data_IF_846272420181
#
_entry.id   IF_846272420181
#
_cell.length_a   1.000
_cell.length_b   1.000
_cell.length_c   1.000
_cell.angle_alpha   90.00
_cell.angle_beta   90.00
_cell.angle_gamma   90.00
#
_symmetry.space_group_name_H-M   'P 1'
#
loop_
_entity.id
_entity.type
_entity.pdbx_description
1 polymer ?
#
# COMPACT_ATOMS: atom_id res chain seq x y z
N UNK A 1 8.27 19.30 1.64
CA UNK A 1 7.56 19.67 0.64
C UNK A 1 6.61 18.60 0.54
N UNK A 2 5.80 18.15 1.27
CA UNK A 2 5.51 16.72 1.28
C UNK A 2 4.03 16.99 2.35
N UNK A 3 3.00 17.85 2.14
CA UNK A 3 1.85 18.25 3.23
C UNK A 3 0.89 17.80 3.16
N UNK A 4 0.89 16.87 2.01
CA UNK A 4 -0.87 16.50 1.84
C UNK A 4 -1.53 15.57 1.30
N UNK A 5 -0.67 14.72 0.71
CA UNK A 5 -1.48 13.50 -0.30
C UNK A 5 -2.22 12.36 0.16
N UNK A 6 -2.01 11.90 1.18
CA UNK A 6 -2.53 11.06 1.81
C UNK A 6 -4.22 11.26 2.62
N UNK A 7 -4.72 12.51 2.61
CA UNK A 7 -5.76 13.00 2.95
C UNK A 7 -6.64 12.74 2.05
N UNK A 8 -5.80 12.54 0.91
CA UNK A 8 -7.09 12.67 -0.18
C UNK A 8 -7.38 11.38 -0.57
N UNK A 9 -6.32 10.37 -0.79
CA UNK A 9 -6.53 9.03 -1.23
C UNK A 9 -7.74 8.47 -0.47
N UNK A 10 -7.59 8.25 0.64
CA UNK A 10 -8.79 7.92 1.49
C UNK A 10 -10.05 8.50 1.39
N UNK A 11 -10.77 9.88 0.16
CA UNK A 11 -11.57 10.33 -0.05
C UNK A 11 -11.92 9.88 -1.77
N UNK A 12 -10.72 9.68 -2.57
CA UNK A 12 -10.96 9.26 -3.94
C UNK A 12 -11.97 7.73 -3.76
N UNK A 13 -11.59 6.61 -3.04
CA UNK A 13 -12.33 5.24 -3.01
C UNK A 13 -13.86 5.90 -2.77
N UNK A 14 -14.33 6.91 -2.36
CA UNK A 14 -15.59 6.66 -2.25
C UNK A 14 -16.84 7.19 -2.86
N UNK A 15 -15.66 7.32 -4.17
CA UNK A 15 -16.74 8.77 -5.50
C UNK A 15 -16.47 7.30 -6.91
N UNK A 16 -15.25 6.40 -6.79
CA UNK A 16 -15.63 5.42 -8.11
C UNK A 16 -16.29 4.50 -7.67
N UNK A 17 -17.05 4.21 -6.46
CA UNK A 17 -18.41 3.64 -6.46
C UNK A 17 -19.45 3.38 -6.84
N UNK A 18 -19.80 5.16 -7.74
CA UNK A 18 -20.95 4.88 -8.09
C UNK A 18 -20.85 4.96 -9.64
N UNK A 19 -19.83 4.94 -10.25
CA UNK A 19 -19.91 4.86 -11.81
C UNK A 19 -20.01 3.67 -12.40
N UNK A 20 -19.83 2.43 -11.63
CA UNK A 20 -20.50 1.01 -12.55
C UNK A 20 -21.51 0.54 -11.89
N UNK A 21 -23.08 1.08 -12.19
CA UNK A 21 -24.37 0.78 -12.11
C UNK A 21 -25.29 0.42 -12.80
N UNK A 22 -24.96 0.88 -14.59
CA UNK A 22 -25.94 0.30 -15.33
C UNK A 22 -25.77 -0.66 -16.54
N UNK A 23 -25.45 -1.55 -16.45
CA UNK A 23 -25.90 -2.66 -17.76
C UNK A 23 -26.98 -3.94 -16.97
N UNK A 24 -28.04 -4.09 -17.64
CA UNK A 24 -28.39 -5.14 -18.43
C UNK A 24 -29.17 -6.01 -17.51
N UNK A 25 -30.42 -6.04 -16.77
CA UNK A 25 -31.52 -7.35 -16.58
C UNK A 25 -32.27 -7.40 -17.69
N UNK A 26 -31.68 -8.72 -18.63
CA UNK A 26 -32.88 -9.55 -19.49
C UNK A 26 -33.50 -10.16 -18.62
N UNK A 27 -35.17 -10.66 -19.05
CA UNK A 27 -35.55 -12.04 -18.47
C UNK A 27 -34.89 -12.41 -18.82
N UNK A 28 -35.00 -13.99 -18.06
CA UNK A 28 -35.45 -14.93 -18.56
C UNK A 28 -36.29 -16.05 -17.04
N UNK A 29 -37.94 -15.94 -16.95
CA UNK A 29 -38.45 -16.90 -15.95
C UNK A 29 -38.41 -18.16 -16.72
N UNK A 30 -37.75 -19.20 -15.66
CA UNK A 30 -38.11 -20.76 -15.68
C UNK A 30 -38.12 -20.59 -14.52
N UNK A 31 -39.68 -20.84 -13.87
CA UNK A 31 -39.97 -21.50 -12.73
C UNK A 31 -39.91 -23.44 -12.75
N UNK A 32 -39.87 -23.90 -11.61
CA UNK A 32 -40.38 -24.84 -11.18
C UNK A 32 -39.73 -25.37 -9.80
N UNK A 33 -41.08 -25.78 -9.43
CA UNK A 33 -41.40 -26.19 -7.75
C UNK A 33 -40.38 -27.64 -7.80
N UNK A 34 -39.92 -28.10 -6.61
CA UNK A 34 -39.87 -29.01 -5.67
C UNK A 34 -39.81 -29.09 -4.04
N UNK A 35 -40.35 -28.88 -3.82
CA UNK A 35 -40.62 -29.39 -1.95
C UNK A 35 -39.69 -30.74 -1.26
N UNK A 36 -39.39 -30.98 -0.31
CA UNK A 36 -39.71 -31.16 1.12
C UNK A 36 -38.33 -31.49 1.87
N UNK A 37 -38.26 -31.67 2.97
CA UNK A 37 -38.10 -31.13 4.62
C UNK A 37 -36.66 -31.46 5.06
N UNK A 38 -36.68 -30.63 6.15
CA UNK A 38 -36.17 -31.39 7.57
C UNK A 38 -35.41 -32.50 7.31
N UNK A 39 -33.63 -32.17 8.15
CA UNK A 39 -33.04 -33.47 8.77
C UNK A 39 -32.20 -32.58 9.96
N UNK A 40 -32.48 -32.67 10.88
CA UNK A 40 -30.99 -32.12 11.74
C UNK A 40 -30.18 -32.84 11.87
N UNK A 41 -28.73 -32.45 11.95
CA UNK A 41 -27.85 -33.57 12.52
C UNK A 41 -27.46 -31.85 13.45
N UNK A 42 -27.15 -32.80 14.52
CA UNK A 42 -26.49 -32.08 16.25
C UNK A 42 -25.53 -32.97 16.06
N UNK A 43 -24.61 -32.15 16.10
CA UNK A 43 -23.40 -32.44 16.57
C UNK A 43 -22.83 -31.25 17.31
N UNK A 44 -23.11 -31.74 19.32
CA UNK A 44 -22.77 -30.90 20.41
C UNK A 44 -21.64 -31.63 20.59
N UNK A 45 -20.42 -31.10 20.60
CA UNK A 45 -19.17 -31.42 21.67
C UNK A 45 -19.14 -29.98 22.38
N UNK A 46 -19.32 -29.38 23.36
CA UNK A 46 -18.27 -29.05 24.78
C UNK A 46 -16.83 -29.61 24.98
N UNK A 47 -16.01 -28.97 24.95
CA UNK A 47 -15.34 -28.62 26.15
C UNK A 47 -14.65 -27.62 26.13
N UNK A 48 -14.70 -27.46 27.31
CA UNK A 48 -13.77 -26.24 28.12
C UNK A 48 -12.50 -26.51 28.81
N UNK A 49 -11.12 -25.87 28.27
CA UNK A 49 -10.55 -25.50 29.62
C UNK A 49 -10.02 -24.17 28.98
N UNK A 50 -9.97 -23.29 30.46
CA UNK A 50 -9.05 -22.22 30.49
C UNK A 50 -7.58 -21.98 29.98
N UNK A 51 -7.31 -20.65 29.63
CA UNK A 51 -6.02 -20.81 30.07
C UNK A 51 -5.56 -19.24 30.48
N UNK A 52 -5.86 -19.03 31.31
CA UNK A 52 -5.71 -17.48 31.92
C UNK A 52 -4.30 -16.88 31.68
N UNK A 53 -3.50 -15.52 31.36
CA UNK A 53 -3.00 -14.97 31.94
C UNK A 53 -1.23 -15.05 31.75
N UNK A 54 -0.56 -14.21 30.68
CA UNK A 54 0.65 -13.77 31.54
C UNK A 54 1.05 -12.01 31.49
N UNK A 55 0.45 -10.92 32.18
CA UNK A 55 0.56 -9.83 31.83
C UNK A 55 2.16 -9.69 32.36
N UNK A 56 2.89 -8.33 32.05
CA UNK A 56 3.10 -7.73 32.73
C UNK A 56 4.98 -7.75 32.87
N UNK A 57 6.00 -7.06 32.25
CA UNK A 57 6.69 -6.82 32.92
C UNK A 57 7.71 -5.00 32.00
N UNK A 58 7.63 -4.05 32.41
CA UNK A 58 7.86 -2.74 32.11
C UNK A 58 9.49 -2.65 31.65
N UNK A 59 9.68 -1.35 30.61
CA UNK A 59 10.10 -0.53 30.73
C UNK A 59 11.72 -0.71 30.40
N UNK A 60 11.96 -0.22 29.45
CA UNK A 60 13.25 0.46 29.25
C UNK A 60 13.42 0.96 27.73
N UNK A 61 12.97 2.81 28.13
CA UNK A 61 13.41 3.79 27.79
C UNK A 61 14.80 4.00 26.83
N UNK A 62 15.48 3.60 25.41
CA UNK A 62 16.49 4.08 24.80
C UNK A 62 16.23 4.40 23.56
N UNK A 63 16.04 5.96 23.73
CA UNK A 63 16.82 6.92 22.89
C UNK A 63 17.45 6.52 21.58
N UNK A 64 15.84 6.75 20.26
CA UNK A 64 16.78 6.60 19.30
C UNK A 64 17.10 7.90 18.71
N UNK A 65 18.63 7.90 18.56
CA UNK A 65 19.90 8.40 18.36
C UNK A 65 19.38 9.09 16.69
N UNK A 66 19.29 10.55 16.32
CA UNK A 66 19.93 10.34 15.35
C UNK A 66 20.70 9.86 14.24
N UNK A 67 20.24 9.43 12.96
CA UNK A 67 20.77 8.08 12.25
C UNK A 67 21.63 8.95 11.35
N UNK A 68 22.89 8.74 11.73
CA UNK A 68 24.11 9.46 11.00
C UNK A 68 23.85 8.30 10.38
N UNK A 69 23.82 8.81 8.80
CA UNK A 69 24.10 7.93 7.52
C UNK A 69 25.18 7.57 7.18
N UNK A 70 26.27 6.53 7.66
CA UNK A 70 27.42 5.61 6.88
C UNK A 70 26.86 5.43 5.61
N UNK A 71 27.95 6.00 4.65
CA UNK A 71 27.55 5.30 2.96
C UNK A 71 27.12 4.05 3.02
N UNK A 72 25.83 4.13 2.29
CA UNK A 72 25.50 2.37 2.04
C UNK A 72 25.19 2.31 0.91
N UNK A 73 25.79 1.18 0.41
CA UNK A 73 25.82 0.49 -0.74
C UNK A 73 24.29 0.24 -1.76
N UNK A 74 23.89 0.91 -2.16
CA UNK A 74 22.47 1.13 -3.17
C UNK A 74 22.80 0.14 -4.06
N UNK A 75 23.45 -0.90 -4.35
CA UNK A 75 23.44 -2.01 -5.02
C UNK A 75 22.78 -3.08 -4.49
N UNK A 76 22.76 -3.49 -3.01
CA UNK A 76 21.72 -4.10 -2.13
C UNK A 76 20.80 -3.91 -2.30
N UNK A 77 19.56 -4.53 -2.70
CA UNK A 77 18.17 -4.57 -2.41
C UNK A 77 17.98 -5.13 -0.95
N UNK A 78 17.43 -4.42 0.03
CA UNK A 78 16.98 -5.18 1.07
C UNK A 78 15.32 -5.49 1.17
N UNK A 79 15.27 -5.52 -0.26
CA UNK A 79 13.21 -5.79 -0.50
C UNK A 79 12.83 -5.76 -2.00
N UNK A 80 12.78 -6.84 -2.24
CA UNK A 80 12.42 -7.19 -3.98
C UNK A 80 11.21 -6.88 -3.95
N UNK A 81 9.97 -6.10 -4.05
CA UNK A 81 8.83 -6.71 -4.26
C UNK A 81 8.16 -7.13 -5.55
N UNK A 82 9.45 -7.17 -6.50
CA UNK A 82 9.13 -7.44 -8.22
C UNK A 82 9.14 -9.32 -8.21
N UNK A 83 9.67 -9.96 -7.30
CA UNK A 83 10.41 -10.99 -6.95
C UNK A 83 9.25 -12.19 -6.18
N UNK A 84 7.70 -11.04 -5.96
CA UNK A 84 7.06 -11.59 -4.96
C UNK A 84 5.76 -12.34 -5.23
N UNK A 85 4.69 -12.63 -5.06
CA UNK A 85 3.55 -12.90 -6.31
C UNK A 85 2.44 -11.53 -5.47
N UNK A 86 1.74 -10.98 -6.22
CA UNK A 86 0.78 -10.20 -5.96
C UNK A 86 -0.12 -10.27 -4.83
N UNK A 87 -0.39 -11.31 -4.26
CA UNK A 87 -0.77 -11.43 -2.62
C UNK A 87 0.21 -11.13 -1.68
N UNK A 88 1.48 -11.16 -2.29
CA UNK A 88 2.24 -10.88 -0.89
C UNK A 88 2.87 -9.84 -1.06
N UNK A 89 2.81 -9.35 -2.19
CA UNK A 89 3.05 -7.72 -2.23
C UNK A 89 2.02 -6.95 -1.67
N UNK A 90 0.90 -6.98 -2.02
CA UNK A 90 -0.07 -6.60 -0.79
C UNK A 90 0.14 -6.39 0.56
N UNK A 91 0.76 -7.73 0.96
CA UNK A 91 0.53 -8.22 2.42
C UNK A 91 1.81 -7.19 2.77
N UNK A 92 3.07 -7.25 1.98
CA UNK A 92 4.21 -6.60 2.40
C UNK A 92 3.68 -5.17 2.37
N UNK A 93 3.17 -4.44 1.41
CA UNK A 93 2.78 -2.61 0.98
C UNK A 93 1.74 -2.62 2.53
N UNK A 94 0.88 -3.79 3.17
CA UNK A 94 0.01 -2.89 4.43
C UNK A 94 1.06 -3.04 5.18
N UNK A 95 2.08 -4.03 5.85
CA UNK A 95 2.75 -4.15 6.53
C UNK A 95 3.87 -2.70 6.77
N UNK A 96 4.34 -2.32 5.51
CA UNK A 96 5.14 -1.35 5.76
C UNK A 96 4.57 -0.36 5.82
N UNK A 97 2.92 0.07 5.79
CA UNK A 97 2.12 1.01 6.22
C UNK A 97 2.02 0.72 7.83
N UNK A 98 1.56 -0.24 8.39
CA UNK A 98 1.74 -0.26 9.65
C UNK A 98 2.71 -0.68 10.49
N UNK A 99 3.40 -0.63 9.99
CA UNK A 99 4.79 -1.00 11.12
C UNK A 99 5.63 -0.35 10.07
N UNK A 100 5.95 0.62 9.61
CA UNK A 100 6.50 1.94 9.20
C UNK A 100 8.09 1.93 9.24
N UNK A 101 8.22 1.77 10.81
CA UNK A 101 9.68 1.74 11.37
C UNK A 101 10.62 0.79 10.99
N UNK A 102 9.98 -0.58 10.79
CA UNK A 102 10.70 -1.88 10.30
C UNK A 102 11.16 -1.74 9.03
N UNK A 103 10.85 -0.70 8.42
CA UNK A 103 10.88 -0.66 6.73
C UNK A 103 12.25 0.68 6.43
N UNK A 104 11.81 1.46 7.44
CA UNK A 104 13.08 2.82 7.03
C UNK A 104 14.55 2.60 7.19
N UNK A 105 14.63 3.20 6.24
CA UNK A 105 16.07 2.90 5.50
C UNK A 105 16.58 1.62 4.33
N UNK A 106 15.56 0.78 4.50
CA UNK A 106 15.39 -0.79 3.71
C UNK A 106 15.28 0.09 1.93
N UNK A 107 16.44 -0.56 0.83
CA UNK A 107 16.62 -0.07 -0.02
C UNK A 107 15.54 -0.94 -0.84
N UNK A 108 14.32 -0.42 -1.49
CA UNK A 108 12.79 -1.22 -1.67
C UNK A 108 13.21 -1.07 -3.15
N UNK A 109 13.01 -1.99 -3.85
CA UNK A 109 12.47 -2.52 -5.53
C UNK A 109 11.09 -2.52 -5.37
N UNK A 110 10.27 -1.90 -6.70
CA UNK A 110 9.14 -1.89 -6.70
C UNK A 110 8.43 -1.77 -8.08
N UNK A 111 7.30 -2.56 -8.70
CA UNK A 111 7.25 -2.67 -10.08
C UNK A 111 5.80 -2.18 -9.52
N UNK A 112 5.34 -1.04 -10.79
CA UNK A 112 3.81 -1.15 -11.27
C UNK A 112 3.60 -0.02 -12.25
N UNK A 113 2.38 0.86 -12.14
CA UNK A 113 1.97 1.98 -13.65
C UNK A 113 2.77 3.58 -13.15
N UNK A 114 3.39 4.54 -13.23
CA UNK A 114 3.67 5.79 -12.88
C UNK A 114 1.97 6.54 -13.24
N UNK A 115 1.53 7.36 -11.99
CA UNK A 115 0.72 8.25 -12.14
C UNK A 115 1.07 9.23 -11.06
N UNK A 116 0.52 10.63 -11.15
CA UNK A 116 0.73 11.63 -11.18
C UNK A 116 -0.05 12.45 -10.27
N UNK A 117 -0.25 12.66 -9.34
CA UNK A 117 -1.58 13.67 -8.36
C UNK A 117 -1.02 14.83 -7.58
N UNK A 118 -1.88 15.49 -8.48
CA UNK A 118 -1.66 17.12 -7.91
C UNK A 118 -2.74 17.05 -6.50
N UNK A 119 -2.04 17.82 -5.62
CA UNK A 119 -2.71 18.71 -4.15
C UNK A 119 -3.85 19.46 -4.59
N UNK A 120 -5.47 19.57 -5.10
CA UNK A 120 -5.86 20.49 -4.85
C UNK A 120 -5.65 21.66 -4.09
N UNK A 121 -5.23 21.78 -2.90
CA UNK A 121 -5.36 22.67 -2.23
C UNK A 121 -3.77 23.28 -2.01
N UNK A 122 -2.75 22.84 -2.39
CA UNK A 122 -1.31 23.37 -2.56
C UNK A 122 -1.18 23.98 -4.09
N UNK A 123 -1.27 23.07 -5.48
CA UNK A 123 -1.02 22.78 -6.12
C UNK A 123 -0.08 21.67 -6.25
N UNK A 124 0.70 21.62 -5.08
CA UNK A 124 1.57 20.51 -5.35
C UNK A 124 1.95 19.38 -5.98
N UNK A 125 2.28 18.74 -7.08
CA UNK A 125 2.62 17.63 -7.72
C UNK A 125 3.57 16.84 -7.15
N UNK A 126 2.59 15.44 -7.38
CA UNK A 126 3.21 14.40 -6.49
C UNK A 126 3.09 13.17 -7.35
N UNK A 127 4.70 12.15 -7.45
CA UNK A 127 4.53 11.05 -7.79
C UNK A 127 4.50 9.61 -7.45
N UNK A 128 3.96 8.99 -8.21
CA UNK A 128 3.45 6.93 -7.26
C UNK A 128 3.83 6.49 -8.59
N UNK A 129 4.05 5.06 -8.16
CA UNK A 129 4.32 4.20 -8.53
C UNK A 129 3.05 2.91 -7.86
N UNK A 130 2.00 3.16 -8.78
CA UNK A 130 0.79 1.86 -8.59
C UNK A 130 1.12 0.91 -8.76
N UNK A 131 0.71 -0.20 -7.69
CA UNK A 131 1.26 -1.22 -7.50
C UNK A 131 -0.60 -2.30 -7.95
N UNK A 132 -0.12 -3.16 -8.78
CA UNK A 132 -1.73 -3.76 -8.64
C UNK A 132 -2.08 -4.93 -7.50
N UNK A 133 -2.79 -4.63 -7.11
CA UNK A 133 -3.15 -5.97 -6.07
C UNK A 133 -3.43 -6.97 -7.35
N UNK A 134 -3.20 -8.52 -6.17
CA UNK A 134 -3.94 -9.91 -6.62
C UNK A 134 -5.55 -9.85 -7.36
N UNK A 135 -6.44 -8.29 -6.89
CA UNK A 135 -7.67 -8.43 -7.52
C UNK A 135 -8.11 -7.20 -8.03
N UNK A 136 -7.12 -6.08 -8.53
CA UNK A 136 -7.37 -5.20 -8.78
C UNK A 136 -8.57 -4.25 -8.57
N UNK A 137 -8.69 -4.31 -7.13
CA UNK A 137 -9.66 -3.73 -6.39
C UNK A 137 -9.46 -2.65 -5.63
N UNK A 138 -7.99 -2.70 -5.05
CA UNK A 138 -7.48 -1.81 -4.16
C UNK A 138 -6.42 -1.42 -4.80
N UNK A 139 -6.18 -0.45 -5.37
CA UNK A 139 -4.89 0.28 -6.15
C UNK A 139 -4.32 1.24 -4.72
N UNK A 140 -3.14 0.73 -4.38
CA UNK A 140 -2.24 1.24 -3.02
C UNK A 140 -1.05 1.45 -4.11
N UNK A 141 -0.94 3.56 -4.23
CA UNK A 141 0.06 3.76 -4.80
C UNK A 141 1.27 3.79 -3.67
N UNK A 142 2.71 3.85 -4.21
CA UNK A 142 3.87 4.05 -3.51
C UNK A 142 4.39 6.04 -3.82
N UNK A 143 4.21 6.24 -3.06
CA UNK A 143 4.79 7.86 -3.50
C UNK A 143 6.88 7.32 -3.77
N UNK A 144 7.17 7.99 -4.51
CA UNK A 144 8.62 8.63 -4.53
C UNK A 144 9.00 9.82 -5.10
N UNK A 145 10.12 10.00 -4.66
CA UNK A 145 10.78 11.29 -4.85
C UNK A 145 12.20 10.76 -5.47
N UNK A 146 12.33 11.52 -6.95
CA UNK A 146 13.54 11.07 -7.55
C UNK A 146 14.45 12.04 -6.76
N UNK A 147 15.84 11.53 -6.77
CA UNK A 147 16.76 11.96 -6.53
C UNK A 147 17.70 12.49 -8.04
N UNK A 148 17.84 13.86 -7.74
CA UNK A 148 18.67 14.29 -8.72
C UNK A 148 18.23 15.71 -9.59
N UNK A 149 18.51 15.74 -11.25
CA UNK A 149 18.00 17.14 -11.40
C UNK A 149 16.94 16.95 -12.89
N UNK A 150 15.53 16.33 -11.97
CA UNK A 150 15.01 15.86 -12.75
C UNK A 150 13.31 16.59 -13.06
N UNK A 151 12.89 17.03 -14.53
CA UNK A 151 12.02 18.28 -14.71
C UNK A 151 10.49 16.92 -15.01
N UNK A 152 9.57 16.99 -14.51
CA UNK A 152 8.29 16.35 -15.19
C UNK A 152 7.97 17.78 -15.76
N UNK A 153 7.25 17.68 -17.43
CA UNK A 153 7.25 16.12 -17.72
C UNK A 153 8.69 15.21 -18.21
N UNK A 154 9.26 16.35 -18.97
CA UNK A 154 10.57 15.89 -19.79
C UNK A 154 11.05 14.86 -19.30
N UNK A 155 11.77 14.62 -17.85
CA UNK A 155 12.56 13.45 -17.35
C UNK A 155 11.82 12.10 -16.95
N UNK A 156 10.26 12.64 -16.65
CA UNK A 156 9.76 11.14 -16.29
C UNK A 156 8.56 10.85 -17.05
N UNK A 157 8.21 9.24 -17.14
CA UNK A 157 7.62 8.52 -17.43
C UNK A 157 6.21 9.01 -17.79
N UNK A 158 5.03 8.43 -19.27
CA UNK A 158 3.50 8.81 -19.10
C UNK A 158 3.03 8.42 -18.00
N UNK A 159 2.03 9.31 -17.63
CA UNK A 159 1.15 8.52 -16.67
C UNK A 159 0.67 7.27 -17.18
N UNK A 160 0.59 6.25 -16.77
CA UNK A 160 0.02 4.65 -16.89
C UNK A 160 1.09 3.94 -17.66
N UNK A 161 2.15 4.13 -17.55
CA UNK A 161 3.20 3.78 -18.48
C UNK A 161 4.04 2.80 -17.04
N UNK A 162 4.82 1.63 -17.40
CA UNK A 162 5.20 0.81 -16.41
C UNK A 162 6.31 1.16 -15.96
N UNK A 163 6.61 1.05 -15.08
CA UNK A 163 7.84 1.46 -13.90
C UNK A 163 8.56 0.76 -13.06
N UNK A 164 9.51 0.67 -13.16
CA UNK A 164 10.26 0.10 -11.35
C UNK A 164 11.14 1.10 -11.00
N UNK A 165 10.83 1.03 -9.34
CA UNK A 165 11.90 1.98 -8.86
C UNK A 165 12.18 1.59 -8.14
N UNK A 166 13.64 1.90 -7.82
CA UNK A 166 14.66 1.45 -6.85
C UNK A 166 15.00 2.50 -5.84
N UNK A 167 14.70 2.88 -4.50
CA UNK A 167 14.93 3.88 -3.24
C UNK A 167 14.79 3.15 -2.07
N UNK A 168 15.46 4.34 -1.36
CA UNK A 168 15.59 4.14 0.48
C UNK A 168 14.14 4.74 0.50
N UNK A 169 13.40 3.82 1.84
CA UNK A 169 12.04 3.78 2.05
C UNK A 169 12.38 4.86 3.41
N UNK A 170 11.62 6.10 3.51
CA UNK A 170 11.80 7.26 4.17
C UNK A 170 10.33 7.64 5.02
N UNK A 171 10.52 7.94 5.99
CA UNK A 171 9.57 8.21 6.39
C UNK A 171 9.87 9.65 7.37
N UNK A 172 8.93 10.83 7.06
CA UNK A 172 8.87 12.26 7.45
C UNK A 172 7.56 12.23 8.44
N UNK A 173 7.40 13.20 9.36
CA UNK A 173 5.89 13.70 10.61
C UNK A 173 6.23 15.39 10.38
N UNK A 174 5.11 15.53 9.61
CA UNK A 174 4.62 17.00 9.30
C UNK A 174 3.03 16.86 10.04
N UNK A 175 2.66 18.02 11.07
CA UNK A 175 1.98 18.29 11.73
C UNK A 175 1.20 17.30 12.19
N UNK A 176 2.04 16.07 13.08
CA UNK A 176 1.39 14.64 13.53
C UNK A 176 0.39 13.91 12.67
N UNK A 177 1.26 13.94 11.35
CA UNK A 177 1.00 13.30 10.00
C UNK A 177 2.32 12.59 10.24
N UNK A 178 1.98 11.14 9.80
CA UNK A 178 3.57 10.47 9.05
C UNK A 178 3.37 10.30 7.79
N UNK A 179 4.03 10.76 6.63
CA UNK A 179 4.47 10.40 5.42
C UNK A 179 5.98 9.32 5.16
N UNK A 180 5.51 8.24 4.38
CA UNK A 180 6.26 7.30 3.24
C UNK A 180 6.73 7.25 2.40
N UNK A 181 7.65 7.38 1.85
CA UNK A 181 8.03 7.61 0.76
C UNK A 181 9.30 6.59 0.01
N UNK A 182 9.11 6.59 -1.10
CA UNK A 182 10.37 6.23 -1.67
C UNK A 182 11.71 6.99 -2.00
N UNK A 183 12.85 7.39 -1.21
CA UNK A 183 14.00 8.09 -1.89
C UNK A 183 14.45 7.63 -2.99
N UNK A 184 14.12 7.91 -4.24
CA UNK A 184 14.06 6.98 -5.74
C UNK A 184 15.48 7.04 -6.13
N UNK A 185 16.98 6.07 -6.24
CA UNK A 185 18.09 5.91 -6.72
C UNK A 185 17.89 6.19 -8.13
N UNK A 186 16.79 5.07 -8.50
CA UNK A 186 16.77 4.88 -10.27
C UNK A 186 15.29 4.34 -10.08
N UNK A 187 14.59 4.58 -11.15
CA UNK A 187 13.71 4.83 -12.01
C UNK A 187 14.06 4.43 -13.59
N UNK A 188 13.14 2.94 -13.75
CA UNK A 188 13.44 2.38 -15.06
C UNK A 188 11.81 2.37 -15.90
N UNK A 189 11.73 2.46 -17.01
CA UNK A 189 10.85 3.10 -17.59
C UNK A 189 10.57 2.68 -19.53
#
# INVERSE_FOLDING_TARGET
>A
MIKNIFRAFRLQLRFRRRALARQSSALLACGLLATIPNALISCKAKNKTDNAGLQAANSAKTQSTVSQTAPRDLSKIDLDLTQMSATMIYSTMFDMLVMAEDYIEKNIKVSGWFETYTDPQTGELYYAVVVPDATACCQQGMEFVWQGNHNYPDDYPQPGQDITVTGIYKMIENNGITYTYLEASKVEF
#
